data_IF_246982530806
#
_entry.id   IF_246982530806
#
_cell.length_a   1.000
_cell.length_b   1.000
_cell.length_c   1.000
_cell.angle_alpha   90.00
_cell.angle_beta   90.00
_cell.angle_gamma   90.00
#
_symmetry.space_group_name_H-M   'P 1'
#
loop_
_entity.id
_entity.type
_entity.pdbx_description
1 polymer ?
#
# COMPACT_ATOMS: atom_id res chain seq x y z
N UNK A 1 7.19 -11.84 4.99
CA UNK A 1 8.37 -11.16 3.63
C UNK A 1 9.18 -10.67 4.22
N UNK A 2 10.01 -10.54 3.68
CA UNK A 2 11.69 -9.80 3.77
C UNK A 2 12.02 -8.81 3.12
N UNK A 3 12.17 -7.73 4.69
CA UNK A 3 12.05 -6.48 4.06
C UNK A 3 13.71 -5.57 4.72
N UNK A 4 14.45 -4.88 3.86
CA UNK A 4 16.13 -4.87 4.27
C UNK A 4 16.26 -3.57 4.37
N UNK A 5 16.22 -2.57 4.53
CA UNK A 5 16.91 -1.19 4.26
C UNK A 5 18.16 -1.42 4.79
N UNK A 6 19.19 -0.54 4.24
CA UNK A 6 20.36 0.04 4.91
C UNK A 6 20.92 1.10 4.41
N UNK A 7 21.12 1.87 5.39
CA UNK A 7 22.05 3.05 5.36
C UNK A 7 20.71 4.37 4.70
N UNK A 8 19.49 4.06 4.63
CA UNK A 8 18.68 4.30 3.06
C UNK A 8 18.48 6.28 3.52
N UNK A 9 19.34 6.70 2.81
CA UNK A 9 18.96 8.59 2.45
C UNK A 9 18.07 8.60 1.00
N UNK A 10 16.81 9.57 1.56
CA UNK A 10 16.08 10.47 0.89
C UNK A 10 16.11 11.49 0.55
N UNK A 11 16.16 12.56 -0.36
CA UNK A 11 16.12 13.91 -0.06
C UNK A 11 15.19 14.38 -0.90
N UNK A 12 14.42 15.39 -1.04
CA UNK A 12 13.55 16.35 -1.83
C UNK A 12 14.41 17.32 -1.55
N UNK A 13 14.96 18.34 -2.68
CA UNK A 13 15.08 19.71 -2.91
C UNK A 13 15.59 20.23 -1.56
N UNK A 14 16.65 19.41 -1.30
CA UNK A 14 17.79 19.25 -0.32
C UNK A 14 17.35 19.50 0.85
N UNK A 15 15.97 19.18 1.72
CA UNK A 15 15.32 18.13 2.42
C UNK A 15 15.28 16.79 3.09
N UNK A 16 16.06 16.09 3.82
CA UNK A 16 16.26 14.70 4.18
C UNK A 16 14.75 14.23 4.86
N UNK A 17 14.40 13.85 3.82
CA UNK A 17 12.72 12.81 4.56
C UNK A 17 13.23 11.51 4.72
N UNK A 18 14.65 10.83 4.45
CA UNK A 18 15.00 9.69 5.76
C UNK A 18 16.43 10.23 5.96
N UNK A 19 16.94 10.02 6.57
CA UNK A 19 18.23 10.20 6.94
C UNK A 19 19.12 8.61 7.53
N UNK A 20 19.72 7.71 6.69
CA UNK A 20 20.18 6.87 7.15
C UNK A 20 19.26 5.65 7.93
N UNK A 21 18.08 5.76 7.39
CA UNK A 21 17.23 4.67 7.98
C UNK A 21 17.94 3.11 7.64
N UNK A 22 17.73 2.64 8.73
CA UNK A 22 18.21 1.20 9.22
C UNK A 22 16.88 0.22 9.25
N UNK A 23 16.11 -0.85 8.41
CA UNK A 23 15.09 -1.52 8.96
C UNK A 23 15.17 -3.10 8.29
N UNK A 24 15.04 -4.09 9.68
CA UNK A 24 15.24 -5.66 9.14
C UNK A 24 13.99 -6.10 9.54
N UNK A 25 13.34 -6.57 8.96
CA UNK A 25 12.18 -7.56 8.69
C UNK A 25 12.25 -8.97 8.36
N UNK A 26 11.75 -9.96 8.96
CA UNK A 26 11.56 -11.36 8.28
C UNK A 26 10.36 -11.83 8.56
N UNK A 27 9.72 -13.11 8.17
CA UNK A 27 8.51 -13.84 8.43
C UNK A 27 7.46 -13.19 8.90
N UNK A 28 7.38 -11.80 8.30
CA UNK A 28 6.55 -10.80 9.26
C UNK A 28 5.14 -10.97 7.75
N UNK A 29 3.87 -10.92 8.10
CA UNK A 29 3.06 -10.77 7.53
C UNK A 29 2.18 -9.63 7.03
N UNK A 30 2.15 -9.20 8.01
CA UNK A 30 1.97 -7.38 8.17
C UNK A 30 3.02 -6.48 9.25
N UNK A 31 3.25 -5.60 8.41
CA UNK A 31 4.47 -4.40 9.44
C UNK A 31 3.45 -3.17 9.15
N UNK A 32 3.00 -2.34 10.53
CA UNK A 32 3.17 -1.06 10.67
C UNK A 32 3.98 -0.30 10.48
N UNK A 33 4.06 0.75 10.02
CA UNK A 33 4.64 1.90 10.47
C UNK A 33 4.03 3.01 10.88
N UNK A 34 4.50 3.43 11.85
CA UNK A 34 4.11 4.84 12.89
C UNK A 34 4.79 5.51 12.92
N UNK A 35 4.27 7.04 13.71
CA UNK A 35 5.65 7.80 13.79
C UNK A 35 4.13 9.06 13.76
N UNK A 36 4.97 10.29 13.58
CA UNK A 36 4.79 11.48 13.53
C UNK A 36 4.48 11.74 12.17
N UNK A 37 3.30 13.18 11.85
CA UNK A 37 3.27 13.34 10.23
C UNK A 37 4.73 13.87 9.85
N UNK A 38 5.24 13.76 8.67
CA UNK A 38 6.37 14.13 8.34
C UNK A 38 7.72 13.62 8.68
N UNK A 39 7.57 12.49 9.73
CA UNK A 39 8.41 11.50 10.03
C UNK A 39 8.85 10.56 8.97
N UNK A 40 8.56 10.63 8.01
CA UNK A 40 9.14 9.36 7.01
C UNK A 40 8.64 8.47 6.52
N UNK A 41 7.26 8.10 6.81
CA UNK A 41 6.61 6.97 6.99
C UNK A 41 6.12 6.77 5.76
N UNK A 42 5.51 7.82 4.68
CA UNK A 42 4.91 7.74 3.30
C UNK A 42 6.21 7.50 2.25
N UNK A 43 7.38 8.49 2.80
CA UNK A 43 8.48 7.77 1.74
C UNK A 43 9.12 6.72 2.27
N UNK A 44 9.39 6.38 2.98
CA UNK A 44 9.33 4.67 3.48
C UNK A 44 8.92 3.59 2.56
N UNK A 45 7.45 4.17 2.35
CA UNK A 45 6.56 3.29 2.25
C UNK A 45 6.69 3.30 -0.10
N UNK A 46 6.81 4.55 -0.54
CA UNK A 46 7.07 4.95 -1.59
C UNK A 46 8.63 4.35 -2.15
N UNK A 47 9.18 4.02 -0.91
CA UNK A 47 10.25 3.51 -1.48
C UNK A 47 10.64 2.17 -1.61
N UNK A 48 9.63 1.22 -0.54
CA UNK A 48 9.31 -0.11 -0.33
C UNK A 48 8.94 -0.69 -1.66
N UNK A 49 7.88 0.35 -2.48
CA UNK A 49 7.07 0.02 -3.27
C UNK A 49 7.73 0.28 -4.71
N UNK A 50 8.80 0.58 -4.62
CA UNK A 50 10.05 0.68 -6.04
C UNK A 50 8.61 2.12 -6.55
N UNK A 51 8.09 3.10 -6.02
CA UNK A 51 7.59 4.16 -6.42
C UNK A 51 9.00 5.11 -7.02
N UNK A 52 9.77 5.17 -5.94
CA UNK A 52 11.43 6.29 -6.28
C UNK A 52 12.04 5.21 -5.83
N UNK A 53 13.24 5.69 -6.02
CA UNK A 53 14.63 5.18 -5.79
C UNK A 53 14.99 6.34 -4.79
N UNK A 54 16.09 5.71 -3.56
CA UNK A 54 16.25 6.75 -2.19
C UNK A 54 17.37 7.33 -3.05
N UNK A 55 17.93 8.58 -2.28
CA UNK A 55 19.32 9.28 -2.65
C UNK A 55 20.42 8.31 -2.20
N UNK A 56 20.58 7.49 -1.53
CA UNK A 56 21.98 6.35 -0.90
C UNK A 56 21.61 5.30 -0.05
N UNK A 57 22.02 4.90 -0.19
CA UNK A 57 21.69 3.38 0.40
C UNK A 57 21.06 2.45 -0.03
N UNK A 58 20.70 1.02 0.12
CA UNK A 58 20.29 -0.12 -0.52
C UNK A 58 18.65 -0.47 0.27
N UNK A 59 18.13 -0.99 -0.53
CA UNK A 59 16.75 -1.41 -0.18
C UNK A 59 16.27 -2.71 -0.88
N UNK A 60 15.97 -4.15 -0.02
CA UNK A 60 15.32 -5.08 -0.58
C UNK A 60 14.28 -6.12 -0.17
N UNK A 61 13.27 -6.25 -1.18
CA UNK A 61 11.97 -6.75 -0.79
C UNK A 61 12.24 -8.39 -0.95
N UNK A 62 11.80 -8.99 -0.71
CA UNK A 62 11.95 -10.38 -0.58
C UNK A 62 12.83 -10.90 -1.56
N UNK A 63 14.47 -10.72 -1.10
CA UNK A 63 15.74 -10.89 -1.56
C UNK A 63 16.04 -9.89 -2.75
N UNK A 64 15.04 -9.40 -3.32
CA UNK A 64 14.91 -8.49 -5.08
C UNK A 64 15.43 -6.98 -4.22
N UNK A 65 16.75 -6.85 -4.36
CA UNK A 65 16.81 -5.25 -4.83
C UNK A 65 16.15 -4.64 -5.45
N UNK A 66 15.73 -3.50 -4.62
CA UNK A 66 14.79 -1.92 -5.30
C UNK A 66 16.20 -1.45 -6.44
N UNK A 67 16.11 -1.66 -7.40
CA UNK A 67 17.01 -1.25 -8.70
C UNK A 67 16.91 0.44 -8.86
N UNK A 68 18.29 1.55 -9.15
CA UNK A 68 18.21 2.54 -9.16
C UNK A 68 17.52 2.73 -10.90
N UNK A 69 17.49 1.31 -11.67
CA UNK A 69 17.13 1.19 -13.01
C UNK A 69 15.79 1.27 -13.27
N UNK A 70 14.78 1.76 -13.80
CA UNK A 70 13.92 2.87 -13.86
C UNK A 70 13.00 1.24 -14.47
N UNK A 71 13.69 0.44 -15.34
CA UNK A 71 12.60 -0.76 -16.18
C UNK A 71 12.68 -1.51 -15.04
N UNK A 72 13.47 -2.06 -14.53
CA UNK A 72 13.48 -3.11 -13.37
C UNK A 72 12.79 -2.86 -11.72
N UNK A 73 12.82 -1.38 -11.53
CA UNK A 73 11.81 -1.10 -10.98
C UNK A 73 10.24 -1.07 -11.51
N UNK A 74 10.35 -0.99 -12.56
CA UNK A 74 8.43 -1.24 -13.12
C UNK A 74 8.24 -2.45 -13.17
N UNK A 75 9.27 -3.57 -13.49
CA UNK A 75 9.14 -4.82 -13.17
C UNK A 75 8.54 -4.95 -12.11
N UNK A 76 9.94 -4.34 -10.58
CA UNK A 76 9.00 -4.53 -9.60
C UNK A 76 7.83 -4.06 -8.97
N UNK A 77 7.29 -3.13 -9.10
CA UNK A 77 5.85 -2.60 -9.43
C UNK A 77 4.45 -3.19 -10.15
N UNK A 78 5.17 -4.38 -10.80
CA UNK A 78 3.66 -4.94 -11.52
C UNK A 78 3.43 -6.23 -10.07
N UNK A 79 4.58 -6.59 -9.15
CA UNK A 79 4.35 -7.75 -8.31
C UNK A 79 3.98 -6.81 -7.23
N UNK A 80 3.39 -5.65 -6.77
CA UNK A 80 2.89 -4.96 -6.07
C UNK A 80 1.80 -4.35 -6.21
N UNK A 81 1.05 -4.23 -4.60
CA UNK A 81 -0.31 -3.45 -4.92
C UNK A 81 0.30 -2.33 -4.00
N UNK A 82 -0.51 -0.79 -4.39
CA UNK A 82 -0.03 0.52 -4.02
C UNK A 82 -1.48 0.68 -3.59
N UNK A 83 -2.14 1.45 -2.56
CA UNK A 83 -3.14 2.25 -1.78
C UNK A 83 -2.76 3.88 -1.36
N UNK A 84 -2.78 4.71 -2.23
CA UNK A 84 -2.43 5.85 -1.10
C UNK A 84 -3.68 6.69 -0.90
N UNK A 85 -3.43 7.79 0.39
CA UNK A 85 -3.79 7.90 0.94
C UNK A 85 -4.92 9.21 0.18
N UNK A 86 -4.30 9.73 -1.11
CA UNK A 86 -5.65 10.11 -1.42
C UNK A 86 -6.62 9.63 -2.66
N UNK A 87 -7.44 7.95 -2.52
CA UNK A 87 -7.59 7.25 -3.49
C UNK A 87 -6.62 7.33 -5.41
N UNK A 88 -6.27 8.08 -5.25
CA UNK A 88 -5.50 8.31 -6.84
C UNK A 88 -6.53 7.65 -7.44
N UNK A 89 -7.59 7.16 -7.36
CA UNK A 89 -8.62 7.06 -8.69
C UNK A 89 -9.00 7.50 -9.91
N UNK A 90 -9.24 7.41 -11.09
CA UNK A 90 -8.95 8.29 -12.79
C UNK A 90 -10.85 8.37 -12.36
N UNK A 91 -10.96 9.79 -12.33
CA UNK A 91 -11.99 10.08 -12.12
C UNK A 91 -13.12 10.16 -13.15
N UNK A 92 -12.51 10.29 -14.57
CA UNK A 92 -13.94 9.99 -15.71
C UNK A 92 -13.67 8.48 -15.94
N UNK A 93 -13.48 7.81 -15.11
CA UNK A 93 -13.60 5.80 -15.49
C UNK A 93 -14.43 5.66 -14.02
N UNK A 94 -15.69 4.53 -14.76
CA UNK A 94 -16.43 3.89 -13.57
C UNK A 94 -15.04 3.27 -12.29
N UNK A 95 -16.05 2.62 -11.40
CA UNK A 95 -15.08 1.65 -10.19
C UNK A 95 -14.71 0.85 -10.75
N UNK A 96 -15.91 0.33 -11.90
CA UNK A 96 -15.25 -1.15 -12.58
C UNK A 96 -14.00 -1.40 -13.26
N UNK A 97 -14.24 0.36 -13.94
CA UNK A 97 -13.15 0.36 -14.77
C UNK A 97 -11.67 0.92 -14.51
N UNK A 98 -11.93 1.68 -13.18
CA UNK A 98 -10.83 1.87 -12.22
C UNK A 98 -10.21 0.57 -11.66
N UNK A 99 -10.74 -0.86 -11.50
CA UNK A 99 -9.81 -2.04 -11.55
C UNK A 99 -9.44 -2.93 -12.40
N UNK A 100 -10.30 -2.68 -13.41
CA UNK A 100 -10.55 -3.07 -14.42
C UNK A 100 -8.93 -2.97 -15.21
N UNK A 101 -9.04 -1.54 -15.61
CA UNK A 101 -8.10 -1.41 -16.65
C UNK A 101 -6.62 -1.54 -16.13
N UNK A 102 -6.22 -1.63 -14.76
CA UNK A 102 -4.38 -1.94 -14.79
C UNK A 102 -4.11 -3.79 -15.22
N UNK A 103 -5.28 -4.26 -15.16
CA UNK A 103 -5.13 -5.99 -15.90
C UNK A 103 -5.07 -5.94 -16.26
N UNK A 104 -5.97 -5.22 -17.76
CA UNK A 104 -6.24 -5.19 -18.93
C UNK A 104 -4.84 -4.71 -19.35
N UNK A 105 -4.26 -3.29 -19.17
CA UNK A 105 -3.37 -2.66 -19.70
C UNK A 105 -1.28 -2.81 -19.01
N UNK A 106 -1.78 -3.31 -18.06
CA UNK A 106 -0.49 -3.77 -17.19
C UNK A 106 -0.08 -5.26 -17.37
N UNK A 107 -1.04 -6.52 -16.97
CA UNK A 107 -0.81 -7.52 -16.59
C UNK A 107 -1.33 -8.35 -17.24
N UNK A 108 -1.89 -8.35 -18.92
CA UNK A 108 -2.20 -8.90 -19.70
C UNK A 108 -3.44 -9.72 -19.74
N UNK A 109 -4.29 -9.20 -19.12
CA UNK A 109 -5.49 -9.99 -19.18
C UNK A 109 -6.63 -9.57 -20.31
N UNK A 110 -7.44 -10.98 -20.64
CA UNK A 110 -8.68 -10.08 -21.57
C UNK A 110 -9.87 -9.09 -20.81
N UNK A 111 -10.22 -8.43 -21.65
CA UNK A 111 -10.74 -7.26 -21.64
C UNK A 111 -12.36 -8.01 -20.41
N UNK A 112 -13.03 -9.33 -20.99
CA UNK A 112 -13.70 -10.01 -20.03
C UNK A 112 -13.40 -10.77 -18.90
N UNK A 113 -12.04 -11.21 -19.09
CA UNK A 113 -11.54 -11.93 -17.61
C UNK A 113 -11.26 -10.58 -16.55
N UNK A 114 -10.87 -9.41 -16.98
CA UNK A 114 -10.02 -8.28 -16.30
C UNK A 114 -11.62 -7.69 -15.44
N UNK A 115 -12.67 -7.79 -16.42
CA UNK A 115 -14.17 -7.30 -16.02
C UNK A 115 -14.71 -8.68 -14.79
N UNK A 116 -14.50 -9.65 -15.12
CA UNK A 116 -14.75 -11.02 -14.13
C UNK A 116 -14.14 -10.63 -12.77
N UNK A 117 -12.82 -10.73 -13.08
CA UNK A 117 -12.26 -10.72 -12.18
C UNK A 117 -12.17 -9.31 -10.95
N UNK A 118 -12.65 -7.91 -11.67
CA UNK A 118 -12.96 -7.05 -10.95
C UNK A 118 -14.02 -6.98 -10.25
N UNK A 119 -15.64 -7.76 -10.97
CA UNK A 119 -16.63 -7.62 -10.06
C UNK A 119 -16.40 -8.77 -8.83
N UNK A 120 -16.05 -9.92 -9.08
CA UNK A 120 -15.83 -10.32 -7.83
C UNK A 120 -15.32 -10.04 -6.69
N UNK A 121 -14.31 -9.03 -6.90
CA UNK A 121 -13.37 -7.91 -5.87
C UNK A 121 -14.43 -7.18 -5.51
N UNK A 122 -15.51 -6.41 -5.77
CA UNK A 122 -16.74 -5.84 -5.79
C UNK A 122 -17.86 -6.61 -4.78
N UNK A 123 -17.91 -7.74 -5.18
CA UNK A 123 -19.28 -8.59 -4.24
C UNK A 123 -18.06 -8.92 -2.97
N UNK A 124 -16.86 -9.43 -2.98
CA UNK A 124 -15.96 -8.99 -1.48
C UNK A 124 -16.09 -8.30 -0.88
N UNK A 125 -15.87 -6.97 -1.24
CA UNK A 125 -16.02 -5.33 -0.66
C UNK A 125 -16.84 -4.94 -0.23
N UNK A 126 -18.25 -5.48 -1.14
CA UNK A 126 -19.91 -4.80 -0.78
C UNK A 126 -20.07 -3.89 -1.64
N UNK A 127 -19.39 -3.72 -2.58
CA UNK A 127 -19.27 -2.93 -4.03
C UNK A 127 -20.36 -2.94 -5.02
N UNK A 128 -20.82 -3.97 -4.89
CA UNK A 128 -21.81 -4.11 -5.98
C UNK A 128 -22.82 -3.43 -6.55
N UNK A 129 -23.41 -2.83 -5.88
CA UNK A 129 -24.47 -1.27 -6.02
C UNK A 129 -23.75 -0.27 -6.90
N UNK A 130 -21.82 -0.60 -7.11
CA UNK A 130 -21.56 0.80 -6.86
C UNK A 130 -20.54 0.76 -8.21
N UNK A 131 -20.58 -0.28 -8.86
CA UNK A 131 -19.89 -1.01 -9.69
C UNK A 131 -19.80 0.45 -10.67
N UNK A 132 -20.92 0.71 -11.72
CA UNK A 132 -21.09 1.96 -12.36
C UNK A 132 -20.48 3.43 -12.38
N UNK A 133 -20.99 3.27 -10.88
CA UNK A 133 -20.63 4.90 -10.24
C UNK A 133 -19.15 5.18 -11.00
N UNK A 134 -18.84 6.69 -10.80
CA UNK A 134 -17.60 7.48 -11.08
C UNK A 134 -17.06 7.72 -9.48
N UNK A 135 -15.93 8.06 -9.44
CA UNK A 135 -15.64 8.76 -8.09
C UNK A 135 -16.25 9.80 -7.25
N UNK A 136 -16.79 10.80 -7.77
CA UNK A 136 -17.46 11.41 -7.66
C UNK A 136 -19.15 11.44 -7.13
N UNK A 137 -19.47 10.39 -7.20
CA UNK A 137 -20.29 9.36 -6.56
C UNK A 137 -20.46 8.53 -5.48
N UNK A 138 -19.37 8.46 -5.07
CA UNK A 138 -19.14 7.27 -3.99
C UNK A 138 -18.60 8.08 -2.79
N UNK A 139 -18.72 7.31 -1.92
CA UNK A 139 -18.49 8.08 -0.38
C UNK A 139 -16.61 7.78 -0.36
N UNK A 140 -16.18 8.30 1.24
CA UNK A 140 -14.81 8.28 1.19
C UNK A 140 -14.45 6.71 1.15
N UNK A 141 -15.13 6.06 2.26
CA UNK A 141 -15.05 4.92 2.16
C UNK A 141 -15.10 3.77 0.97
N UNK A 142 -16.17 4.17 0.32
CA UNK A 142 -16.76 3.60 -0.84
C UNK A 142 -15.08 3.71 -2.13
N UNK A 143 -14.31 5.18 -2.23
CA UNK A 143 -13.96 5.66 -3.28
C UNK A 143 -12.12 4.41 -2.48
N UNK A 144 -12.28 4.28 -1.16
CA UNK A 144 -11.08 3.57 -0.53
C UNK A 144 -11.24 2.34 -0.96
N UNK A 145 -12.60 1.85 -0.69
CA UNK A 145 -12.41 0.44 -1.27
C UNK A 145 -12.14 -0.48 -2.12
N UNK A 146 -12.58 0.63 -3.47
CA UNK A 146 -12.41 0.81 -4.64
C UNK A 146 -10.97 0.76 -4.97
N UNK A 147 -10.24 1.90 -4.40
CA UNK A 147 -8.88 1.82 -4.48
C UNK A 147 -7.93 0.63 -4.03
N UNK A 148 -8.70 0.16 -2.92
CA UNK A 148 -8.09 -1.36 -2.16
C UNK A 148 -8.13 -2.81 -3.56
N UNK A 149 -9.36 -2.68 -3.85
CA UNK A 149 -9.96 -3.56 -5.11
C UNK A 149 -9.09 -3.30 -5.93
N UNK A 150 -8.94 -2.02 -6.63
CA UNK A 150 -7.60 -1.89 -7.72
C UNK A 150 -6.15 -2.42 -7.45
N UNK A 151 -5.49 -2.27 -6.14
CA UNK A 151 -4.41 -2.42 -5.92
C UNK A 151 -4.46 -4.02 -5.41
N UNK A 152 -4.88 -4.60 -5.02
CA UNK A 152 -5.08 -6.19 -4.88
C UNK A 152 -5.34 -7.22 -6.45
N UNK A 153 -6.14 -6.54 -6.92
CA UNK A 153 -6.68 -7.00 -8.12
C UNK A 153 -5.61 -8.01 -9.32
N UNK A 154 -4.53 -7.71 -9.48
CA UNK A 154 -3.58 -8.51 -9.97
C UNK A 154 -2.72 -9.17 -9.32
N UNK A 155 -3.23 -9.70 -7.82
CA UNK A 155 -3.06 -10.44 -6.63
C UNK A 155 -1.46 -10.37 -6.60
N UNK A 156 -1.26 -9.23 -5.93
CA UNK A 156 0.28 -8.99 -5.70
C UNK A 156 0.76 -9.82 -4.34
N UNK A 157 2.37 -9.71 -4.38
CA UNK A 157 2.72 -10.43 -3.56
C UNK A 157 2.85 -9.31 -1.78
N UNK A 158 3.10 -8.50 -2.30
CA UNK A 158 2.71 -7.57 -1.09
C UNK A 158 1.94 -6.14 -1.68
N UNK A 159 0.93 -5.56 -0.09
CA UNK A 159 0.41 -4.44 -0.17
C UNK A 159 0.70 -3.57 0.96
N UNK A 160 1.01 -2.48 -0.03
CA UNK A 160 1.75 -1.21 0.56
C UNK A 160 0.05 -0.66 0.68
N UNK A 161 0.37 0.64 2.20
CA UNK A 161 -1.07 1.08 2.50
C UNK A 161 -0.58 2.54 2.78
N UNK A 162 -0.32 3.48 2.29
CA UNK A 162 -0.16 4.96 3.08
C UNK A 162 -1.57 5.74 3.72
N UNK A 163 -1.40 5.79 4.79
CA UNK A 163 -2.35 6.24 5.52
C UNK A 163 -4.06 6.13 4.83
N UNK A 164 -4.52 5.02 4.58
CA UNK A 164 -5.69 4.36 4.20
C UNK A 164 -7.19 4.95 5.14
N UNK A 165 -6.54 5.46 6.03
CA UNK A 165 -8.37 5.88 6.68
C UNK A 165 -7.87 7.41 7.13
N UNK A 166 -6.79 8.09 6.67
CA UNK A 166 -6.80 9.37 7.43
C UNK A 166 -7.59 10.60 6.67
N UNK A 167 -8.41 10.35 6.06
CA UNK A 167 -9.14 11.06 5.27
C UNK A 167 -10.94 11.02 5.19
N UNK A 168 -10.82 9.74 6.62
CA UNK A 168 -12.28 9.03 6.65
C UNK A 168 -13.04 9.58 8.08
N UNK A 169 -14.31 9.57 8.27
CA UNK A 169 -15.29 9.76 9.35
C UNK A 169 -15.10 8.52 10.03
N UNK A 170 -15.14 8.04 11.57
CA UNK A 170 -15.15 6.90 12.71
C UNK A 170 -15.52 5.69 11.62
N UNK A 171 -16.96 5.57 11.30
CA UNK A 171 -17.88 4.77 10.53
C UNK A 171 -17.08 4.14 9.28
N UNK A 172 -16.89 4.86 8.23
CA UNK A 172 -16.28 4.52 7.11
C UNK A 172 -14.71 3.92 7.34
N UNK A 173 -13.89 4.65 8.74
CA UNK A 173 -12.43 4.02 8.72
C UNK A 173 -12.44 2.96 9.45
N UNK A 174 -13.71 2.32 10.00
CA UNK A 174 -14.25 1.05 10.72
C UNK A 174 -14.43 -0.01 9.54
N UNK A 175 -15.14 0.13 8.12
CA UNK A 175 -15.01 -0.57 7.41
C UNK A 175 -14.30 -0.76 6.17
N UNK A 176 -12.99 0.12 6.32
CA UNK A 176 -11.98 0.03 5.81
C UNK A 176 -10.71 -0.66 6.14
N UNK A 177 -11.15 -0.56 7.49
CA UNK A 177 -10.13 -1.33 8.34
C UNK A 177 -10.41 -2.72 8.86
N UNK A 178 -11.84 -3.20 8.33
CA UNK A 178 -12.32 -4.70 8.02
C UNK A 178 -12.26 -5.03 6.85
N UNK A 179 -12.13 -4.45 5.79
CA UNK A 179 -11.00 -4.96 4.75
C UNK A 179 -9.70 -5.06 4.71
N UNK A 180 -9.62 -4.67 5.41
CA UNK A 180 -7.75 -4.74 5.61
C UNK A 180 -7.50 -6.10 6.31
N UNK A 181 -8.16 -5.97 7.12
CA UNK A 181 -8.21 -7.31 8.36
C UNK A 181 -8.98 -8.73 7.53
N UNK A 182 -9.62 -8.48 6.26
CA UNK A 182 -9.93 -9.75 5.69
C UNK A 182 -8.90 -10.11 4.89
N UNK A 183 -8.31 -9.24 4.26
CA UNK A 183 -6.80 -9.49 3.12
C UNK A 183 -5.59 -9.80 4.16
N UNK A 184 -5.66 -9.44 5.32
CA UNK A 184 -4.68 -10.22 6.45
C UNK A 184 -4.76 -11.77 6.34
N UNK A 185 -6.48 -11.71 7.14
CA UNK A 185 -6.45 -13.14 7.13
C UNK A 185 -6.21 -14.11 6.09
N UNK A 186 -6.79 -13.22 4.91
CA UNK A 186 -6.69 -14.04 3.26
C UNK A 186 -4.95 -14.31 3.09
N UNK A 187 -4.17 -14.17 4.03
CA UNK A 187 -2.91 -14.30 3.97
C UNK A 187 -2.02 -13.69 3.06
N UNK A 188 -2.30 -12.36 2.93
CA UNK A 188 -1.78 -11.15 1.73
C UNK A 188 -0.89 -10.11 2.97
N UNK A 189 0.37 -10.38 2.13
CA UNK A 189 1.17 -9.56 2.93
C UNK A 189 0.93 -7.87 2.99
N UNK A 190 1.24 -7.22 3.96
CA UNK A 190 0.78 -5.58 4.03
C UNK A 190 1.64 -5.04 4.59
N UNK A 191 2.17 -4.15 4.36
CA UNK A 191 3.20 -3.21 5.16
C UNK A 191 2.39 -1.17 4.82
N UNK A 192 1.50 -1.06 6.02
CA UNK A 192 0.93 -0.22 6.00
C UNK A 192 1.27 1.44 7.02
N UNK A 193 1.61 2.58 6.70
CA UNK A 193 1.55 3.44 7.33
C UNK A 193 0.48 4.12 7.76
N UNK A 194 0.13 4.05 9.30
CA UNK A 194 -1.00 4.65 9.81
C UNK A 194 -0.78 5.07 10.92
N UNK A 195 -1.93 5.87 11.35
CA UNK A 195 -1.72 6.61 13.12
C UNK A 195 -2.75 6.34 13.56
N UNK A 196 -3.70 4.80 13.47
CA UNK A 196 -4.37 4.20 14.09
C UNK A 196 -4.01 3.22 14.98
N UNK A 197 -3.47 3.14 16.15
CA UNK A 197 -2.52 2.40 17.23
C UNK A 197 -3.64 1.22 17.51
N UNK A 198 -4.65 1.03 17.53
CA UNK A 198 -5.72 -0.04 18.12
C UNK A 198 -5.89 -1.06 16.76
N UNK A 199 -5.24 -0.65 15.32
CA UNK A 199 -5.47 -1.51 14.20
C UNK A 199 -3.97 -2.12 14.39
N UNK A 200 -2.96 -1.09 14.35
CA UNK A 200 -1.57 -1.30 14.76
C UNK A 200 -1.54 -2.83 15.61
N UNK A 201 -1.98 -2.35 16.69
CA UNK A 201 -1.68 -3.39 17.95
C UNK A 201 -2.66 -4.48 17.48
N UNK A 202 -3.31 -4.86 17.32
CA UNK A 202 -4.39 -6.43 16.29
C UNK A 202 -3.81 -6.82 15.49
N UNK A 203 -3.36 -6.25 14.59
CA UNK A 203 -2.88 -6.42 13.16
C UNK A 203 -1.61 -6.49 12.58
N UNK A 204 -0.96 -5.99 13.59
CA UNK A 204 0.69 -5.88 12.88
C UNK A 204 1.19 -7.04 13.52
N UNK A 205 2.19 -7.80 12.83
CA UNK A 205 3.26 -9.01 13.44
C UNK A 205 4.51 -8.08 14.27
N UNK A 206 4.65 -6.66 13.34
CA UNK A 206 5.94 -6.11 13.53
C UNK A 206 5.30 -4.51 13.35
N UNK A 207 5.86 -3.92 14.30
CA UNK A 207 5.62 -1.97 14.29
C UNK A 207 7.22 -1.43 14.10
N UNK A 208 6.95 -0.74 13.43
CA UNK A 208 8.52 0.35 12.87
C UNK A 208 8.38 1.90 13.26
N UNK A 209 8.93 2.13 14.30
CA UNK A 209 8.56 3.84 15.03
C UNK A 209 9.77 4.72 13.80
N UNK A 210 8.73 5.36 12.92
CA UNK A 210 9.82 6.52 12.16
C UNK A 210 9.94 7.74 12.81
N UNK A 211 10.77 8.64 12.73
CA UNK A 211 10.36 9.77 12.82
C UNK A 211 11.72 10.34 12.83
N UNK A 212 11.37 11.96 12.37
CA UNK A 212 12.73 12.54 11.81
C UNK A 212 13.68 12.10 10.84
N UNK A 213 13.12 10.74 10.17
CA UNK A 213 13.17 9.63 8.96
C UNK A 213 14.43 9.00 9.39
N UNK A 214 14.37 8.29 10.48
CA UNK A 214 14.89 7.15 11.27
C UNK A 214 13.97 6.59 12.04
N UNK A 215 14.73 5.35 11.98
CA UNK A 215 13.86 4.35 13.01
C UNK A 215 14.37 4.77 14.62
N UNK A 216 13.43 5.34 15.45
CA UNK A 216 13.57 4.77 16.75
C UNK A 216 12.97 3.58 17.24
N UNK A 217 12.08 3.17 17.24
CA UNK A 217 12.02 1.80 17.71
C UNK A 217 11.18 0.53 16.63
N UNK A 218 11.89 -0.52 16.61
CA UNK A 218 11.37 -1.56 16.18
C UNK A 218 10.91 -2.76 17.37
N UNK A 219 9.67 -3.43 17.40
CA UNK A 219 8.87 -4.09 17.81
C UNK A 219 8.07 -5.14 16.95
N UNK A 220 8.64 -6.46 17.28
CA UNK A 220 7.67 -7.75 16.72
C UNK A 220 7.27 -8.60 17.78
N UNK A 221 6.03 -8.31 17.15
CA UNK A 221 4.97 -9.21 17.88
C UNK A 221 5.29 -10.46 18.24
N UNK A 222 5.37 -11.08 18.93
CA UNK A 222 5.75 -13.01 19.18
C UNK A 222 4.35 -13.13 19.64
#
# INVERSE_FOLDING_TARGET
MKLILRDVVKTYSGLRALDGLNLAFQDTSCLALIGPSGGGKSTTLRLLSGLEAPTSGSIAVNGQEIAEDTDRRRQFRKQVGIVFQAYNLFPHLTSLANVALPLEKVHGYSKADAILKSESLFERFHLEDHIMKKPAELSGGQNQRVAIARAIAPDPDIVFLDEPTSALDPEMTAEVLDTIYGLIEGEKRIVIATHQMGFAQRAADAVALIAEGKLVLSLIHI
#
